data_IF_946678488270
#
_entry.id   IF_946678488270
#
_cell.length_a   1.000
_cell.length_b   1.000
_cell.length_c   1.000
_cell.angle_alpha   90.00
_cell.angle_beta   90.00
_cell.angle_gamma   90.00
#
_symmetry.space_group_name_H-M   'P 1'
#
loop_
_entity.id
_entity.type
_entity.pdbx_description
1 polymer ?
#
# COMPACT_ATOMS: atom_id res chain seq x y z
N UNK A 1 -9.62 -7.95 -12.75
CA UNK A 1 -7.37 -7.93 -13.11
C UNK A 1 -7.82 -8.06 -11.24
N UNK A 2 -6.72 -8.88 -10.26
CA UNK A 2 -6.45 -9.24 -8.86
C UNK A 2 -5.24 -8.23 -8.94
N UNK A 3 -5.95 -8.00 -7.57
CA UNK A 3 -4.75 -7.13 -6.48
C UNK A 3 -3.38 -7.61 -6.57
N UNK A 4 -3.26 -9.06 -6.61
CA UNK A 4 -2.23 -10.13 -7.30
C UNK A 4 -1.52 -9.38 -8.56
N UNK A 5 -2.53 -9.11 -9.64
CA UNK A 5 -1.13 -8.96 -11.28
C UNK A 5 -0.98 -7.60 -11.11
N UNK A 6 -1.39 -6.31 -9.88
CA UNK A 6 -0.98 -4.87 -9.74
C UNK A 6 0.25 -4.79 -9.14
N UNK A 7 0.60 -5.65 -8.03
CA UNK A 7 1.82 -5.78 -7.41
C UNK A 7 2.79 -6.58 -7.95
N UNK A 8 2.49 -7.39 -9.03
CA UNK A 8 3.90 -8.01 -9.79
C UNK A 8 4.23 -7.33 -11.07
N UNK A 9 2.92 -6.34 -11.30
CA UNK A 9 3.70 -5.87 -12.06
C UNK A 9 4.56 -4.05 -11.62
N UNK A 10 4.00 -3.96 -10.26
CA UNK A 10 5.41 -2.78 -9.53
C UNK A 10 6.50 -3.23 -9.58
N UNK A 11 6.94 -4.65 -9.52
CA UNK A 11 8.09 -5.29 -8.99
C UNK A 11 9.17 -5.42 -10.46
N UNK A 12 8.48 -5.38 -11.37
CA UNK A 12 9.26 -5.60 -12.68
C UNK A 12 9.62 -4.76 -13.34
N UNK A 13 10.09 -3.48 -12.83
CA UNK A 13 10.76 -2.03 -13.72
C UNK A 13 12.05 -2.04 -12.46
N UNK A 14 12.61 -2.62 -12.11
CA UNK A 14 13.93 -2.53 -11.11
C UNK A 14 15.18 -3.29 -11.63
N UNK A 15 15.47 -3.49 -12.80
CA UNK A 15 16.81 -4.52 -13.04
C UNK A 15 17.96 -3.96 -13.73
N UNK A 16 18.29 -3.19 -12.72
CA UNK A 16 20.32 -3.00 -12.62
C UNK A 16 20.35 -2.43 -11.75
N UNK A 17 20.64 -3.13 -10.63
CA UNK A 17 21.32 -3.39 -9.16
C UNK A 17 22.55 -4.17 -9.47
N UNK A 18 23.66 -3.85 -9.19
CA UNK A 18 25.14 -4.82 -8.76
C UNK A 18 24.68 -6.03 -7.52
N UNK A 19 25.07 -7.22 -8.13
CA UNK A 19 24.91 -8.15 -7.39
C UNK A 19 25.37 -7.62 -5.54
N UNK A 20 24.48 -7.85 -4.33
CA UNK A 20 25.15 -7.49 -3.39
C UNK A 20 25.88 -8.75 -2.92
N UNK A 21 26.55 -7.80 -2.38
CA UNK A 21 27.43 -9.44 -1.03
C UNK A 21 26.34 -10.66 -0.66
N UNK A 22 27.09 -11.56 -0.37
CA UNK A 22 25.89 -12.62 -0.08
C UNK A 22 25.05 -12.26 0.98
N UNK A 23 23.77 -12.96 0.84
CA UNK A 23 22.65 -12.13 1.50
C UNK A 23 23.07 -12.92 3.38
N UNK A 24 22.77 -12.69 4.31
CA UNK A 24 22.75 -13.36 5.41
C UNK A 24 21.83 -14.86 5.44
N UNK A 25 22.17 -15.87 5.70
CA UNK A 25 21.90 -17.20 4.95
C UNK A 25 20.37 -16.96 6.37
N UNK A 26 19.74 -17.76 5.76
CA UNK A 26 18.54 -17.58 6.79
C UNK A 26 18.70 -18.79 7.95
N UNK A 27 18.10 -18.15 9.12
CA UNK A 27 18.19 -19.22 9.76
C UNK A 27 18.00 -20.54 10.40
N UNK A 28 18.94 -21.35 10.21
CA UNK A 28 18.37 -22.84 9.60
C UNK A 28 17.46 -23.21 10.38
N UNK A 29 17.04 -22.64 11.81
CA UNK A 29 15.98 -23.26 12.50
C UNK A 29 14.52 -23.20 11.85
N UNK A 30 14.15 -22.07 10.52
CA UNK A 30 13.43 -21.65 10.10
C UNK A 30 13.05 -22.20 8.73
N UNK A 31 13.90 -23.07 8.31
CA UNK A 31 13.77 -23.78 7.07
C UNK A 31 12.69 -24.26 7.06
N UNK A 32 12.29 -24.79 7.57
CA UNK A 32 10.89 -25.66 7.55
C UNK A 32 9.62 -24.92 7.45
N UNK A 33 9.72 -23.30 8.33
CA UNK A 33 8.41 -22.77 8.19
C UNK A 33 8.60 -21.90 6.59
N UNK A 34 9.85 -21.68 6.14
CA UNK A 34 10.28 -20.94 4.97
C UNK A 34 9.64 -22.18 3.75
N UNK A 35 9.99 -23.70 3.89
CA UNK A 35 9.34 -24.24 3.15
C UNK A 35 7.83 -24.73 3.02
N UNK A 36 7.30 -24.03 4.54
CA UNK A 36 5.44 -23.92 4.07
C UNK A 36 5.19 -22.48 3.52
N UNK A 37 5.94 -21.86 3.72
CA UNK A 37 6.04 -20.53 3.03
C UNK A 37 5.82 -21.05 1.33
N UNK A 38 6.98 -21.44 1.11
CA UNK A 38 7.24 -21.55 -0.42
C UNK A 38 5.95 -22.39 -1.31
N UNK A 39 5.41 -23.17 -0.64
CA UNK A 39 3.86 -23.95 -0.86
C UNK A 39 2.88 -23.10 0.07
N UNK A 40 2.85 -21.91 0.29
CA UNK A 40 1.55 -21.23 0.11
C UNK A 40 0.74 -22.16 1.86
N UNK A 41 1.83 -22.77 2.20
CA UNK A 41 1.20 -23.58 3.56
C UNK A 41 1.12 -22.31 4.96
N UNK A 42 0.07 -21.25 4.71
CA UNK A 42 0.40 -20.45 6.12
C UNK A 42 -0.15 -20.89 7.43
N UNK A 43 -0.95 -22.16 7.78
CA UNK A 43 -0.85 -22.28 8.71
C UNK A 43 0.48 -23.14 9.39
N UNK A 44 0.98 -23.72 8.25
CA UNK A 44 1.91 -24.66 8.63
C UNK A 44 3.60 -23.72 8.77
N UNK A 45 3.55 -22.71 8.29
CA UNK A 45 4.24 -21.45 8.73
C UNK A 45 4.04 -21.27 9.59
N UNK A 46 3.19 -20.87 10.46
CA UNK A 46 3.60 -20.46 11.87
C UNK A 46 3.55 -21.18 13.02
N UNK A 47 2.73 -22.80 12.91
CA UNK A 47 2.97 -23.57 13.68
C UNK A 47 4.78 -24.09 14.00
N UNK A 48 5.54 -23.58 12.56
CA UNK A 48 6.99 -23.94 12.39
C UNK A 48 7.77 -22.73 12.89
N UNK A 49 6.89 -21.49 12.45
CA UNK A 49 7.95 -20.05 13.08
C UNK A 49 7.60 -20.19 14.65
N UNK A 50 6.54 -20.19 15.11
CA UNK A 50 5.77 -19.56 16.14
C UNK A 50 6.71 -19.99 17.74
N UNK A 51 7.29 -21.12 17.49
CA UNK A 51 8.48 -21.31 19.20
C UNK A 51 9.60 -20.32 18.88
N UNK A 52 10.03 -19.87 17.54
CA UNK A 52 11.24 -18.91 17.68
C UNK A 52 10.79 -17.46 18.00
N UNK A 53 9.77 -16.98 18.45
CA UNK A 53 9.05 -15.43 17.98
C UNK A 53 9.32 -14.70 19.33
N UNK A 54 10.11 -15.41 20.61
CA UNK A 54 10.96 -15.20 21.62
C UNK A 54 12.31 -15.14 21.62
N UNK A 55 12.71 -15.75 20.81
CA UNK A 55 14.27 -16.36 20.60
C UNK A 55 15.20 -15.47 20.99
N UNK A 56 16.25 -15.43 21.90
CA UNK A 56 17.56 -14.72 22.20
C UNK A 56 17.82 -14.21 20.97
N UNK A 57 18.55 -15.22 19.70
CA UNK A 57 19.34 -14.91 19.05
C UNK A 57 18.39 -13.71 18.11
N UNK A 58 18.66 -12.14 17.98
CA UNK A 58 17.62 -11.14 17.24
C UNK A 58 17.64 -11.56 15.89
N UNK A 59 18.37 -12.47 15.05
CA UNK A 59 17.96 -12.18 13.51
C UNK A 59 17.10 -13.73 13.72
N UNK A 60 17.20 -14.89 14.06
CA UNK A 60 15.97 -15.85 14.09
C UNK A 60 14.47 -15.16 15.08
N UNK A 61 14.70 -14.65 16.18
CA UNK A 61 13.15 -13.72 16.61
C UNK A 61 12.71 -13.00 15.52
N UNK A 62 13.07 -12.13 14.97
CA UNK A 62 12.59 -11.28 13.58
C UNK A 62 12.28 -11.81 12.86
N UNK A 63 12.67 -12.91 11.89
CA UNK A 63 12.38 -13.84 11.01
C UNK A 63 11.20 -14.38 10.97
N UNK A 64 11.25 -15.02 12.49
CA UNK A 64 10.27 -15.86 12.79
C UNK A 64 9.03 -14.88 12.92
N UNK A 65 8.90 -13.71 13.57
CA UNK A 65 7.80 -12.72 14.03
C UNK A 65 7.50 -12.68 12.66
N UNK A 66 8.56 -11.90 11.46
CA UNK A 66 8.09 -11.73 10.07
C UNK A 66 7.14 -13.04 9.39
N UNK A 67 7.80 -13.93 9.59
CA UNK A 67 7.12 -15.41 8.73
C UNK A 67 5.52 -15.29 9.50
N UNK A 68 5.52 -14.87 10.84
CA UNK A 68 3.65 -15.28 11.44
C UNK A 68 3.35 -14.14 11.13
N UNK A 69 3.92 -12.87 11.15
CA UNK A 69 2.75 -11.83 11.02
C UNK A 69 2.51 -11.81 9.40
N UNK A 70 3.07 -12.16 8.75
CA UNK A 70 2.65 -12.39 6.98
C UNK A 70 1.64 -13.54 6.36
N UNK A 71 1.92 -14.38 7.48
CA UNK A 71 1.33 -15.82 7.84
C UNK A 71 -0.34 -15.51 8.03
N UNK A 72 -0.05 -14.40 9.11
CA UNK A 72 -1.54 -14.75 9.88
C UNK A 72 -2.24 -13.59 9.28
N UNK A 73 -1.36 -12.25 8.65
CA UNK A 73 -2.20 -11.26 7.84
C UNK A 73 -2.95 -12.13 6.04
N UNK A 74 -2.11 -13.49 5.26
CA UNK A 74 -2.95 -14.08 4.29
C UNK A 74 -3.90 -14.79 4.94
N UNK A 75 -4.15 -15.38 6.15
CA UNK A 75 -4.87 -15.89 6.64
C UNK A 75 -6.55 -15.08 7.27
N UNK A 76 -6.33 -13.92 7.04
CA UNK A 76 -7.10 -12.68 7.26
C UNK A 76 -7.44 -12.54 9.05
N UNK A 77 -6.22 -13.20 9.94
CA UNK A 77 -5.88 -13.21 11.67
C UNK A 77 -5.59 -11.88 11.79
N UNK A 78 -6.00 -10.83 11.71
CA UNK A 78 -5.57 -9.46 11.30
C UNK A 78 -5.12 -9.16 12.71
N UNK A 79 -5.95 -9.29 13.93
CA UNK A 79 -5.26 -8.83 15.31
C UNK A 79 -4.42 -9.57 15.81
N UNK A 80 -4.29 -10.99 15.41
CA UNK A 80 -3.06 -11.50 15.54
C UNK A 80 -1.78 -11.38 14.81
N UNK A 81 -1.61 -10.81 13.92
CA UNK A 81 -1.02 -10.40 12.39
C UNK A 81 0.33 -9.08 13.44
N UNK A 82 -1.25 -8.08 14.27
CA UNK A 82 -0.30 -7.08 14.38
C UNK A 82 0.24 -7.29 16.09
N UNK A 83 0.49 -8.33 17.12
CA UNK A 83 1.24 -8.91 17.35
C UNK A 83 2.58 -8.56 17.24
N UNK A 84 2.75 -9.81 16.14
CA UNK A 84 3.66 -9.82 15.45
C UNK A 84 4.49 -8.79 15.02
N UNK A 85 3.39 -7.87 13.89
CA UNK A 85 4.60 -7.07 13.76
C UNK A 85 4.60 -5.61 14.88
N UNK A 86 4.00 -5.19 15.82
CA UNK A 86 4.42 -4.58 17.27
C UNK A 86 5.71 -5.30 17.33
N UNK A 87 5.69 -6.50 17.80
CA UNK A 87 7.22 -7.06 18.29
C UNK A 87 8.03 -6.99 17.17
N UNK A 88 8.14 -6.75 15.85
CA UNK A 88 9.03 -6.24 14.67
C UNK A 88 9.79 -4.98 15.07
N UNK A 89 8.04 -4.47 15.16
CA UNK A 89 9.16 -2.98 14.76
C UNK A 89 9.64 -2.43 16.38
N UNK A 90 9.34 -3.07 17.51
CA UNK A 90 10.10 -2.76 18.32
C UNK A 90 11.54 -3.07 18.48
N UNK A 91 11.90 -4.21 17.59
CA UNK A 91 13.43 -5.02 17.27
C UNK A 91 13.74 -3.91 15.89
N UNK A 92 12.84 -3.49 15.10
CA UNK A 92 13.24 -2.63 14.11
C UNK A 92 12.22 -1.52 13.60
N UNK A 93 13.06 -0.45 14.07
CA UNK A 93 12.02 0.49 14.18
C UNK A 93 12.43 1.31 12.82
N UNK A 94 11.54 0.82 11.43
CA UNK A 94 11.44 1.00 10.41
C UNK A 94 10.29 1.71 9.22
N UNK A 95 10.60 2.54 8.81
CA UNK A 95 9.18 2.89 8.20
C UNK A 95 8.42 2.03 7.49
N UNK A 96 8.78 0.86 7.19
CA UNK A 96 8.46 -0.77 6.28
C UNK A 96 7.76 -1.07 7.51
N UNK A 97 8.18 -1.41 8.97
CA UNK A 97 7.49 -2.14 9.76
C UNK A 97 6.52 -1.00 10.15
N UNK A 98 6.59 0.10 9.99
CA UNK A 98 5.46 0.88 10.75
C UNK A 98 4.55 1.16 9.16
N UNK A 99 4.45 0.74 8.20
CA UNK A 99 3.23 0.92 7.04
C UNK A 99 2.66 -0.47 7.53
N UNK A 100 3.49 -1.74 7.66
CA UNK A 100 2.88 -2.77 7.84
C UNK A 100 1.77 -2.58 9.20
N UNK A 101 2.13 -1.78 9.83
CA UNK A 101 1.63 -1.91 11.00
C UNK A 101 0.01 -0.98 10.77
N UNK A 102 0.06 0.42 10.27
CA UNK A 102 -0.77 1.05 9.55
C UNK A 102 -2.02 0.16 8.60
N UNK A 103 -1.34 -0.63 7.97
CA UNK A 103 -1.94 -1.49 6.76
C UNK A 103 -2.79 -2.54 7.54
N UNK A 104 -2.10 -3.34 8.32
CA UNK A 104 -2.89 -4.32 9.33
C UNK A 104 -3.92 -3.81 10.06
N UNK A 105 -3.38 -2.77 10.79
CA UNK A 105 -4.68 -1.69 11.80
C UNK A 105 -5.61 -1.56 10.88
N UNK A 106 -5.64 -1.19 9.79
CA UNK A 106 -7.18 -1.14 8.49
C UNK A 106 -7.33 -2.09 8.56
N UNK A 107 -7.04 -2.96 7.85
CA UNK A 107 -7.40 -4.39 8.07
C UNK A 107 -8.28 -4.85 8.98
N UNK A 108 -7.82 -4.68 10.42
CA UNK A 108 -8.37 -5.21 11.52
C UNK A 108 -9.36 -4.08 11.82
N UNK A 109 -9.91 -3.28 11.48
CA UNK A 109 -10.82 -2.49 11.32
C UNK A 109 -10.65 -1.61 12.63
N UNK A 110 -9.23 -1.03 12.64
CA UNK A 110 -8.83 -0.16 13.72
C UNK A 110 -8.19 1.24 13.22
N UNK A 111 -9.48 1.79 12.72
CA UNK A 111 -8.97 2.88 12.15
C UNK A 111 -7.81 3.66 12.75
N UNK A 112 -7.98 4.38 13.87
CA UNK A 112 -7.47 5.16 15.18
C UNK A 112 -6.03 4.43 15.16
N UNK A 113 -5.75 3.42 15.37
CA UNK A 113 -4.27 2.90 15.52
C UNK A 113 -4.12 2.91 14.00
N UNK A 114 -4.71 2.55 12.67
CA UNK A 114 -3.83 2.86 11.35
C UNK A 114 -3.57 4.64 10.56
N UNK A 115 -4.54 5.25 11.80
CA UNK A 115 -3.98 6.78 11.35
C UNK A 115 -3.15 6.91 12.28
N UNK A 116 -2.63 6.82 13.27
CA UNK A 116 -1.01 6.66 13.84
C UNK A 116 -0.34 6.07 13.58
N UNK A 117 -0.30 4.82 13.13
CA UNK A 117 0.76 4.74 11.89
C UNK A 117 1.56 4.79 10.92
N UNK A 118 0.16 5.35 9.80
CA UNK A 118 0.32 5.87 9.11
C UNK A 118 1.50 7.20 8.67
N UNK A 119 1.21 8.15 10.15
CA UNK A 119 1.72 9.22 10.79
C UNK A 119 3.56 8.78 11.30
N UNK A 120 3.12 7.86 12.04
CA UNK A 120 4.56 6.99 12.23
C UNK A 120 5.29 7.06 11.57
N UNK A 121 4.92 6.11 9.95
CA UNK A 121 5.16 6.02 9.02
C UNK A 121 6.23 7.15 8.51
N UNK A 122 5.38 7.82 8.26
CA UNK A 122 5.55 9.48 7.14
C UNK A 122 6.44 9.81 8.27
N UNK A 123 7.02 9.92 9.41
CA UNK A 123 7.67 10.43 10.62
C UNK A 123 9.14 10.37 9.90
N UNK A 124 9.38 8.86 10.44
CA UNK A 124 10.63 7.63 9.99
C UNK A 124 10.91 8.30 8.60
N UNK A 125 9.98 7.74 7.86
CA UNK A 125 10.83 8.21 6.07
C UNK A 125 10.88 9.08 5.89
N UNK A 126 10.22 9.84 6.42
CA UNK A 126 11.19 11.80 6.65
C UNK A 126 12.69 11.35 6.03
N UNK A 127 12.97 10.66 7.64
CA UNK A 127 14.49 10.72 7.72
C UNK A 127 15.34 9.94 6.80
N UNK A 128 14.61 8.32 6.69
CA UNK A 128 15.44 7.43 6.58
C UNK A 128 15.18 7.31 4.65
N UNK A 129 14.22 7.72 4.09
CA UNK A 129 13.88 7.59 2.88
C UNK A 129 13.56 6.19 2.48
N UNK A 130 13.76 4.87 2.75
CA UNK A 130 13.82 4.18 2.73
C UNK A 130 12.14 3.47 1.73
N UNK A 131 10.75 4.35 1.70
CA UNK A 131 9.85 4.08 0.85
C UNK A 131 9.74 5.46 0.23
N UNK A 132 9.24 4.95 -1.40
CA UNK A 132 8.87 5.72 -2.22
C UNK A 132 7.14 6.36 -1.95
N UNK A 133 7.20 7.88 -1.40
CA UNK A 133 5.93 8.13 -0.89
C UNK A 133 4.01 7.88 -1.09
N UNK A 134 4.67 8.10 -2.75
CA UNK A 134 3.31 7.26 -3.27
C UNK A 134 3.50 5.71 -3.22
N UNK A 135 3.98 4.86 -2.95
CA UNK A 135 3.88 3.54 -2.70
C UNK A 135 3.04 3.48 -1.25
N UNK A 136 3.77 4.43 -0.04
CA UNK A 136 2.90 4.38 0.85
C UNK A 136 1.58 4.66 0.99
N UNK A 137 1.03 6.00 0.56
CA UNK A 137 -0.11 6.34 -0.48
C UNK A 137 -0.79 4.79 -0.51
N UNK A 138 -0.89 4.32 -1.66
CA UNK A 138 -1.26 3.70 -2.09
C UNK A 138 -1.71 2.30 -1.47
N UNK A 139 -0.75 2.19 -1.09
CA UNK A 139 -0.71 0.63 0.28
C UNK A 139 -1.61 1.05 0.81
N UNK A 140 -1.69 2.14 1.96
CA UNK A 140 -2.45 2.48 2.90
C UNK A 140 -4.04 2.56 2.37
N UNK A 141 -4.09 3.25 0.96
CA UNK A 141 -5.77 3.30 0.34
C UNK A 141 -5.92 1.92 0.45
N UNK A 142 -5.52 1.54 -0.12
CA UNK A 142 -5.83 -0.10 -0.84
C UNK A 142 -5.96 -1.03 0.38
N UNK A 143 -5.65 -1.01 1.69
CA UNK A 143 -5.62 -1.50 3.31
C UNK A 143 -7.02 -0.79 3.28
N UNK A 144 -7.04 0.32 3.26
CA UNK A 144 -8.75 1.34 3.80
C UNK A 144 -9.86 0.55 3.38
N UNK A 145 -9.41 0.48 1.34
CA UNK A 145 -10.58 -0.35 0.66
C UNK A 145 -11.28 -1.41 1.46
N UNK A 146 -10.00 -2.38 0.80
CA UNK A 146 -10.19 -3.99 1.54
C UNK A 146 -11.09 -4.20 2.62
N UNK A 147 -10.60 -3.09 3.68
CA UNK A 147 -11.09 -3.73 5.08
C UNK A 147 -13.02 -2.55 4.89
N UNK A 148 -13.04 -1.92 3.94
CA UNK A 148 -14.62 -1.65 3.52
C UNK A 148 -14.92 0.27 3.74
N UNK A 149 -13.64 0.35 4.89
CA UNK A 149 -13.17 2.07 5.12
C UNK A 149 -12.61 2.98 3.79
N UNK A 150 -13.85 2.85 2.85
CA UNK A 150 -13.49 3.43 2.10
C UNK A 150 -13.81 5.47 1.51
N UNK A 151 -14.52 5.66 2.83
CA UNK A 151 -14.42 7.29 3.13
C UNK A 151 -13.04 8.04 3.91
N UNK A 152 -12.81 7.20 4.92
CA UNK A 152 -11.47 7.11 5.24
C UNK A 152 -10.13 7.29 4.31
N UNK A 153 -9.76 6.54 3.19
CA UNK A 153 -9.22 6.70 2.51
C UNK A 153 -8.89 8.06 1.13
N UNK A 154 -10.01 8.94 1.43
CA UNK A 154 -10.09 10.11 0.77
C UNK A 154 -9.22 11.07 0.98
N UNK A 155 -9.07 11.48 2.31
CA UNK A 155 -7.85 12.72 2.28
C UNK A 155 -6.73 12.10 1.66
N UNK A 156 -6.43 10.72 1.73
CA UNK A 156 -4.71 10.25 1.16
C UNK A 156 -5.11 10.34 -0.28
N UNK A 157 -6.34 9.76 -1.20
CA UNK A 157 -6.70 9.90 -2.62
C UNK A 157 -6.36 11.68 -2.65
N UNK A 158 -7.14 12.90 -2.06
CA UNK A 158 -7.20 14.09 -2.23
C UNK A 158 -5.38 14.32 -2.31
N UNK A 159 -4.70 13.94 -1.26
CA UNK A 159 -3.24 14.38 -1.34
C UNK A 159 -2.70 13.87 -2.67
N UNK A 160 -3.03 12.65 -3.20
CA UNK A 160 -2.53 11.84 -4.66
C UNK A 160 -3.15 12.84 -5.80
N UNK A 161 -4.67 13.07 -5.51
CA UNK A 161 -4.93 14.03 -6.51
C UNK A 161 -4.50 15.55 -6.77
N UNK A 162 -3.89 15.91 -6.09
CA UNK A 162 -3.40 17.51 -5.55
C UNK A 162 -2.02 17.49 -6.77
N UNK A 163 -1.32 16.22 -6.54
CA UNK A 163 0.06 16.54 -7.18
C UNK A 163 -0.22 16.40 -8.68
N UNK A 164 -1.27 15.85 -9.11
CA UNK A 164 -1.69 16.56 -10.31
C UNK A 164 -2.29 17.73 -10.86
N UNK A 165 -3.01 17.87 -10.10
CA UNK A 165 -3.53 19.64 -9.39
C UNK A 165 -2.16 20.91 -9.77
N UNK A 166 -1.37 20.75 -9.24
CA UNK A 166 -0.11 20.90 -9.15
C UNK A 166 0.92 21.14 -9.73
N UNK A 167 1.08 20.19 -10.49
CA UNK A 167 2.22 19.74 -11.70
C UNK A 167 0.99 20.36 -12.97
N UNK A 168 -0.16 20.09 -12.99
CA UNK A 168 -1.07 21.36 -14.08
C UNK A 168 -0.59 20.47 -15.18
N UNK A 169 0.08 19.63 -15.96
CA UNK A 169 0.84 19.08 -17.12
C UNK A 169 0.79 17.41 -16.96
N UNK A 170 -0.36 17.40 -17.69
CA UNK A 170 -0.81 16.04 -17.44
C UNK A 170 -0.31 15.27 -18.81
N UNK A 171 0.21 15.55 -19.43
CA UNK A 171 0.93 15.17 -20.81
C UNK A 171 1.97 13.76 -19.97
N UNK A 172 2.25 12.96 -20.69
CA UNK A 172 2.50 11.87 -20.54
C UNK A 172 4.30 11.45 -20.66
N UNK A 173 4.63 11.99 -21.51
CA UNK A 173 6.12 12.36 -21.15
C UNK A 173 6.59 13.33 -20.25
N UNK A 174 5.66 14.38 -19.87
CA UNK A 174 5.76 15.37 -18.59
C UNK A 174 6.06 14.12 -17.11
N UNK A 175 4.89 13.27 -16.99
CA UNK A 175 4.41 12.79 -16.28
C UNK A 175 5.32 11.66 -15.99
N UNK A 176 6.23 11.28 -16.83
CA UNK A 176 7.48 10.05 -17.16
C UNK A 176 8.29 10.69 -16.53
N UNK A 177 8.50 11.82 -16.88
CA UNK A 177 10.16 12.70 -16.72
C UNK A 177 9.87 12.88 -15.21
N UNK A 178 8.41 13.16 -14.18
CA UNK A 178 8.58 13.32 -12.77
C UNK A 178 8.47 12.48 -12.06
N UNK A 179 8.46 10.82 -13.05
CA UNK A 179 8.30 9.47 -12.04
C UNK A 179 6.68 9.60 -11.41
N UNK A 180 6.03 10.18 -12.21
CA UNK A 180 4.41 10.26 -11.52
C UNK A 180 3.41 9.17 -12.64
N UNK A 181 2.76 8.35 -12.11
CA UNK A 181 1.74 7.96 -12.63
C UNK A 181 1.13 8.41 -13.60
N UNK A 182 0.87 7.42 -14.77
CA UNK A 182 -0.15 8.08 -16.05
C UNK A 182 -1.81 8.94 -15.41
N UNK A 183 -1.86 9.88 -15.87
CA UNK A 183 -2.81 10.36 -15.41
C UNK A 183 -4.65 9.77 -15.45
N UNK A 184 -4.29 8.48 -17.00
CA UNK A 184 -5.66 8.10 -17.01
C UNK A 184 -5.82 6.83 -16.01
N UNK A 185 -4.46 6.33 -15.75
CA UNK A 185 -3.89 5.61 -14.28
C UNK A 185 -4.41 5.55 -13.51
N UNK A 186 -4.52 7.17 -13.00
CA UNK A 186 -4.60 7.53 -11.68
C UNK A 186 -6.59 7.68 -11.67
N UNK A 187 -7.09 8.26 -12.61
CA UNK A 187 -8.73 8.27 -12.78
C UNK A 187 -9.22 6.30 -12.55
N UNK A 188 -8.54 5.28 -13.10
CA UNK A 188 -8.95 4.27 -13.33
C UNK A 188 -8.98 3.69 -12.11
N UNK A 189 -7.68 4.01 -11.27
CA UNK A 189 -7.46 3.46 -10.13
C UNK A 189 -8.13 4.04 -8.69
N UNK A 190 -8.12 5.38 -8.86
CA UNK A 190 -9.15 6.00 -8.20
C UNK A 190 -10.67 5.99 -7.81
N UNK A 191 -11.26 5.36 -9.20
CA UNK A 191 -13.10 5.20 -9.40
C UNK A 191 -13.60 4.52 -8.42
N UNK A 192 -12.82 3.17 -8.00
CA UNK A 192 -14.01 2.37 -6.82
C UNK A 192 -13.64 2.98 -5.37
N UNK A 193 -12.67 3.04 -5.13
CA UNK A 193 -12.69 4.42 -4.11
C UNK A 193 -13.48 5.23 -4.12
N UNK A 194 -13.62 6.32 -4.73
CA UNK A 194 -14.41 7.65 -4.82
C UNK A 194 -15.78 7.06 -5.14
N UNK A 195 -16.58 5.89 -5.66
CA UNK A 195 -17.75 5.56 -5.67
C UNK A 195 -17.76 5.04 -4.39
N UNK A 196 -17.01 4.05 -4.20
CA UNK A 196 -17.76 3.70 -2.64
C UNK A 196 -17.82 4.17 -1.77
N UNK A 197 -16.69 5.66 -1.44
CA UNK A 197 -16.63 6.72 -0.22
C UNK A 197 -18.05 7.83 -0.86
N UNK A 198 -17.95 8.65 -1.81
CA UNK A 198 -18.79 9.33 -2.11
C UNK A 198 -20.01 9.08 -2.89
N UNK A 199 -20.41 7.97 -3.69
CA UNK A 199 -21.41 7.84 -4.34
C UNK A 199 -21.05 8.26 -5.84
N UNK A 200 -21.79 8.18 -6.99
CA UNK A 200 -21.85 8.68 -8.56
C UNK A 200 -21.93 10.28 -7.94
N UNK A 201 -22.93 11.15 -7.76
CA UNK A 201 -22.81 12.41 -7.75
C UNK A 201 -21.91 13.16 -7.29
N UNK A 202 -21.56 13.29 -5.82
CA UNK A 202 -20.27 13.69 -5.52
C UNK A 202 -18.80 13.37 -5.98
N UNK A 203 -19.24 11.65 -5.90
CA UNK A 203 -17.97 11.53 -6.91
C UNK A 203 -17.79 12.35 -8.58
N UNK A 204 -18.61 12.49 -8.88
CA UNK A 204 -18.65 13.18 -10.21
C UNK A 204 -17.62 14.63 -9.95
N UNK A 205 -18.41 15.25 -9.09
CA UNK A 205 -18.29 16.32 -8.47
C UNK A 205 -16.90 16.36 -8.07
N UNK A 206 -15.93 15.36 -7.40
CA UNK A 206 -14.92 15.46 -6.77
C UNK A 206 -13.86 15.64 -7.81
N UNK A 207 -14.24 14.56 -9.25
CA UNK A 207 -13.34 14.86 -10.36
C UNK A 207 -13.28 16.03 -10.82
N UNK A 208 -14.42 16.49 -11.10
CA UNK A 208 -14.90 17.60 -12.12
C UNK A 208 -14.22 18.92 -10.76
N UNK A 209 -13.90 18.98 -9.70
CA UNK A 209 -12.66 19.78 -9.37
C UNK A 209 -11.29 19.76 -9.53
N UNK A 210 -11.14 19.06 -10.60
CA UNK A 210 -9.60 19.28 -10.76
C UNK A 210 -9.42 20.34 -12.41
N UNK A 211 -10.33 19.68 -13.22
CA UNK A 211 -10.84 20.51 -14.03
C UNK A 211 -9.79 21.76 -14.59
N UNK A 212 -10.24 22.78 -13.44
CA UNK A 212 -9.29 24.58 -13.91
C UNK A 212 -7.83 24.36 -13.51
N UNK A 213 -7.33 22.99 -12.84
CA UNK A 213 -6.27 23.10 -12.56
C UNK A 213 -5.08 21.92 -13.81
N UNK A 214 -5.97 21.36 -15.23
CA UNK A 214 -5.02 20.70 -15.75
C UNK A 214 -5.07 21.15 -16.93
N UNK A 215 -4.03 20.55 -17.54
CA UNK A 215 -3.49 21.06 -19.44
C UNK A 215 -4.74 21.29 -20.05
N UNK A 216 -5.39 20.87 -21.51
CA UNK A 216 -5.87 21.34 -22.44
C UNK A 216 -5.95 19.57 -22.32
N UNK A 217 -5.44 18.50 -22.59
CA UNK A 217 -4.84 17.24 -22.40
C UNK A 217 -5.43 16.20 -21.61
N UNK A 218 -5.65 16.70 -20.56
CA UNK A 218 -5.58 16.42 -19.18
C UNK A 218 -7.48 16.64 -19.10
N UNK A 219 -7.66 18.17 -18.82
CA UNK A 219 -9.12 18.43 -19.39
C UNK A 219 -9.90 17.75 -20.35
N UNK A 220 -9.43 17.54 -21.83
CA UNK A 220 -10.17 16.73 -22.27
C UNK A 220 -10.52 15.26 -22.43
N UNK A 221 -8.99 14.28 -21.48
CA UNK A 221 -8.97 13.06 -20.92
C UNK A 221 -10.19 13.00 -19.66
N UNK A 222 -10.10 13.80 -18.93
CA UNK A 222 -11.00 13.51 -17.57
C UNK A 222 -12.82 14.21 -18.00
N UNK A 223 -12.55 14.67 -18.94
CA UNK A 223 -14.14 15.01 -19.55
C UNK A 223 -14.52 13.82 -20.41
N UNK A 224 -13.66 12.89 -21.06
CA UNK A 224 -14.26 11.79 -21.46
C UNK A 224 -14.32 10.53 -20.70
N UNK A 225 -13.40 10.68 -19.54
CA UNK A 225 -13.51 9.82 -18.73
C UNK A 225 -15.12 9.93 -17.61
N UNK A 226 -15.31 10.56 -17.61
CA UNK A 226 -16.83 11.46 -16.47
C UNK A 226 -17.84 10.67 -17.46
N UNK A 227 -17.64 10.85 -18.79
CA UNK A 227 -18.76 10.41 -19.58
C UNK A 227 -19.19 9.58 -19.96
N UNK A 228 -18.12 8.74 -20.14
CA UNK A 228 -18.00 6.92 -19.84
C UNK A 228 -18.60 6.66 -18.62
N UNK A 229 -17.78 6.77 -17.34
CA UNK A 229 -17.61 6.13 -16.03
C UNK A 229 -18.87 6.51 -15.18
N UNK A 230 -19.48 8.04 -15.49
CA UNK A 230 -20.07 8.55 -13.82
C UNK A 230 -21.68 8.83 -15.00
N UNK A 231 -21.55 8.58 -16.36
CA UNK A 231 -23.18 9.18 -16.35
C UNK A 231 -24.82 9.09 -16.07
N UNK A 232 -25.38 9.63 -15.95
CA UNK A 232 -26.22 9.74 -15.66
C UNK A 232 -26.59 10.81 -14.30
N UNK A 233 -25.18 10.83 -13.54
CA UNK A 233 -25.48 12.24 -11.95
C UNK A 233 -25.56 13.03 -12.78
N UNK A 234 -25.84 14.08 -13.71
CA UNK A 234 -26.49 15.34 -14.07
C UNK A 234 -27.55 15.34 -13.49
N UNK A 235 -27.94 16.28 -12.38
CA UNK A 235 -29.39 16.87 -12.62
C UNK A 235 -29.32 18.41 -11.65
#
# INVERSE_FOLDING_TARGET
>A
MSADDAIRKLTSLSSHIPAPASAPEDPPELELAIRHLKASEFEAVIVAAQPFVKAERADLRRDANRLCALSTARLGRWDESLVYWKALFADEHTAHNALQLASTSAMAGKLDDAEHWIEETREINTSTRELPGLMMQTNFITALCQSGQAQAALPYLDEIKSVYEQVGITDPTHLCLRKLPMFDFFLQNSAPVIRAALGPESGRAWYQSMLPHLDDHGQSCLKDWLDRHFFGAAS
#
